data_IF_704812657358
#
_entry.id   IF_704812657358
#
_cell.length_a   1.000
_cell.length_b   1.000
_cell.length_c   1.000
_cell.angle_alpha   90.00
_cell.angle_beta   90.00
_cell.angle_gamma   90.00
#
_symmetry.space_group_name_H-M   'P 1'
#
loop_
_entity.id
_entity.type
_entity.pdbx_description
1 polymer ?
#
# COMPACT_ATOMS: atom_id res chain seq x y z
N UNK A 1 19.84 8.57 5.00
CA UNK A 1 19.19 7.62 5.74
C UNK A 1 19.43 7.89 7.41
N UNK A 2 20.05 8.03 8.14
CA UNK A 2 21.01 8.23 9.11
C UNK A 2 20.04 9.18 10.14
N UNK A 3 20.24 10.46 9.66
CA UNK A 3 19.10 11.80 9.59
C UNK A 3 18.05 11.20 10.08
N UNK A 4 17.02 10.81 9.43
CA UNK A 4 15.31 10.54 9.24
C UNK A 4 15.38 9.45 10.49
N UNK A 5 16.51 8.07 10.60
CA UNK A 5 16.49 6.94 11.49
C UNK A 5 16.38 7.87 12.94
N UNK A 6 17.10 8.19 12.79
CA UNK A 6 17.52 9.65 14.17
C UNK A 6 16.22 9.98 14.40
N UNK A 7 15.77 10.75 13.49
CA UNK A 7 14.20 11.55 14.10
C UNK A 7 13.12 10.53 14.36
N UNK A 8 13.05 9.49 13.91
CA UNK A 8 12.18 8.60 13.96
C UNK A 8 12.47 7.50 15.08
N UNK A 9 13.47 7.62 15.71
CA UNK A 9 13.78 6.74 16.82
C UNK A 9 13.12 8.14 17.83
N UNK A 10 13.52 9.41 17.88
CA UNK A 10 13.33 10.35 19.09
C UNK A 10 11.42 10.64 19.24
N UNK A 11 10.90 10.37 17.73
CA UNK A 11 9.21 10.17 17.57
C UNK A 11 8.78 9.19 18.64
N UNK A 12 9.76 7.94 18.08
CA UNK A 12 9.02 6.41 18.80
C UNK A 12 9.42 6.67 20.23
N UNK A 13 10.79 6.96 20.35
CA UNK A 13 10.95 6.41 22.33
C UNK A 13 10.17 7.75 22.73
N UNK A 14 10.11 8.72 22.32
CA UNK A 14 8.82 10.10 23.14
C UNK A 14 7.35 9.65 23.38
N UNK A 15 6.82 8.69 21.95
CA UNK A 15 5.54 8.37 22.09
C UNK A 15 5.16 7.16 23.65
N UNK A 16 6.47 6.66 23.22
CA UNK A 16 6.12 5.04 24.51
C UNK A 16 6.62 5.74 25.57
N UNK A 17 7.34 6.86 25.79
CA UNK A 17 7.29 7.23 27.40
C UNK A 17 6.24 8.33 27.81
N UNK A 18 5.29 8.80 26.79
CA UNK A 18 3.97 9.59 27.25
C UNK A 18 3.10 8.21 27.37
N UNK A 19 3.58 7.03 26.60
CA UNK A 19 2.41 5.94 27.09
C UNK A 19 2.51 5.02 27.89
N UNK A 20 3.88 5.31 28.78
CA UNK A 20 4.03 4.96 30.12
C UNK A 20 4.03 5.85 31.31
N UNK A 21 4.08 6.80 31.23
CA UNK A 21 3.44 8.01 32.19
C UNK A 21 1.82 7.58 32.04
N UNK A 22 1.16 8.11 30.67
CA UNK A 22 -0.57 7.80 31.01
C UNK A 22 -0.58 6.75 31.51
N UNK A 23 -1.71 7.05 33.18
CA UNK A 23 -2.34 5.85 33.69
C UNK A 23 -2.91 5.18 32.95
N UNK A 24 -3.32 3.67 33.27
CA UNK A 24 -4.06 2.57 32.61
C UNK A 24 -5.40 3.19 32.29
N UNK A 25 -5.99 3.77 33.05
CA UNK A 25 -7.30 4.49 33.15
C UNK A 25 -7.83 5.34 32.45
N UNK A 26 -6.60 6.07 32.24
CA UNK A 26 -6.53 7.21 31.07
C UNK A 26 -6.70 7.08 29.42
N UNK A 27 -6.87 7.66 28.94
CA UNK A 27 -7.39 7.57 27.08
C UNK A 27 -6.13 7.69 26.52
N UNK A 28 -5.59 6.84 25.56
CA UNK A 28 -4.79 7.20 25.09
C UNK A 28 -4.92 7.99 23.25
N UNK A 29 -3.99 8.49 22.64
CA UNK A 29 -4.22 9.44 21.23
C UNK A 29 -4.93 8.06 20.49
N UNK A 30 -6.17 8.38 19.27
CA UNK A 30 -6.21 7.05 17.91
C UNK A 30 -5.31 7.77 17.00
N UNK A 31 -4.48 7.32 16.98
CA UNK A 31 -3.15 7.80 16.02
C UNK A 31 -2.13 6.19 15.70
N UNK A 32 -1.78 6.35 14.41
CA UNK A 32 -1.28 5.30 13.44
C UNK A 32 0.05 4.76 14.45
N UNK A 33 0.96 5.56 15.34
CA UNK A 33 2.28 5.51 16.12
C UNK A 33 1.58 4.66 17.33
N UNK A 34 0.49 5.16 18.04
CA UNK A 34 0.06 4.77 19.81
C UNK A 34 -0.52 3.64 18.93
N UNK A 35 -1.24 3.05 17.94
CA UNK A 35 -1.88 2.12 17.97
C UNK A 35 -0.57 0.47 17.24
N UNK A 36 0.45 0.85 16.85
CA UNK A 36 1.81 0.11 16.75
C UNK A 36 2.59 0.09 18.08
N UNK A 37 2.66 0.82 18.54
CA UNK A 37 3.53 0.68 20.30
C UNK A 37 2.64 0.09 20.88
N UNK A 38 1.17 -0.09 21.19
CA UNK A 38 0.24 -0.75 22.20
C UNK A 38 -0.31 -1.97 21.76
N UNK A 39 -0.19 -2.52 20.17
CA UNK A 39 -0.88 -3.44 19.92
C UNK A 39 0.44 -4.75 20.83
N UNK A 40 -0.87 -5.96 20.87
CA UNK A 40 -0.37 -6.97 21.90
C UNK A 40 -0.29 -6.24 23.41
N UNK A 41 -0.02 -5.32 23.87
CA UNK A 41 -0.19 -5.15 25.18
C UNK A 41 -1.41 -4.70 25.86
N UNK A 42 -1.39 -4.93 27.36
CA UNK A 42 -2.57 -4.70 28.26
C UNK A 42 -3.75 -3.61 27.70
N UNK A 43 -2.94 -2.31 26.85
CA UNK A 43 -3.29 -1.40 26.21
C UNK A 43 -3.77 -1.31 24.94
N UNK A 44 -3.90 -2.69 24.20
CA UNK A 44 -4.78 -2.64 23.32
C UNK A 44 -6.42 -3.11 23.24
N UNK A 45 -7.05 -2.44 22.67
CA UNK A 45 -8.33 -2.58 23.07
C UNK A 45 -8.67 -4.18 22.26
N UNK A 46 -8.10 -4.57 21.29
CA UNK A 46 -8.57 -5.93 20.52
C UNK A 46 -6.97 -7.04 21.81
N UNK A 47 -7.02 -6.78 22.32
CA UNK A 47 -6.32 -7.85 23.19
C UNK A 47 -7.00 -9.12 23.47
N UNK A 48 -6.75 -10.11 22.61
CA UNK A 48 -7.01 -11.54 22.88
C UNK A 48 -6.35 -12.49 23.68
N UNK A 49 -6.68 -12.47 25.00
CA UNK A 49 -6.50 -13.44 25.78
C UNK A 49 -5.88 -15.27 25.07
N UNK A 50 -6.53 -15.38 24.35
CA UNK A 50 -6.40 -16.63 23.59
C UNK A 50 -4.78 -17.21 22.86
N UNK A 51 -4.36 -17.51 23.73
CA UNK A 51 -2.92 -18.56 23.60
C UNK A 51 -2.27 -18.11 22.68
N UNK A 52 -1.98 -17.44 21.88
CA UNK A 52 -0.84 -16.98 21.17
C UNK A 52 -0.35 -15.34 21.41
N UNK A 53 0.49 -15.30 21.89
CA UNK A 53 0.41 -13.96 22.48
C UNK A 53 1.96 -13.86 21.59
N UNK A 54 1.64 -12.76 20.34
CA UNK A 54 2.50 -12.65 19.64
C UNK A 54 2.65 -11.29 20.31
N UNK A 55 4.09 -11.25 20.97
CA UNK A 55 5.63 -10.07 21.55
C UNK A 55 4.69 -8.24 20.89
N UNK A 56 4.80 -7.45 21.39
CA UNK A 56 4.49 -6.11 21.56
C UNK A 56 5.68 -6.04 20.39
N UNK A 57 5.75 -4.99 19.23
CA UNK A 57 6.32 -4.73 18.12
C UNK A 57 8.30 -3.55 18.74
N UNK A 58 8.88 -3.76 18.34
CA UNK A 58 9.79 -3.45 18.96
C UNK A 58 10.08 -2.05 18.08
N UNK A 59 11.19 -0.86 18.55
CA UNK A 59 11.00 0.08 17.69
C UNK A 59 12.01 0.27 16.60
N UNK A 60 12.56 -0.75 16.00
CA UNK A 60 12.87 -1.11 14.88
C UNK A 60 11.65 -1.74 14.09
N UNK A 61 10.83 -2.31 14.11
CA UNK A 61 9.70 -2.17 13.90
C UNK A 61 9.18 -1.74 13.30
N UNK A 62 8.72 -1.01 13.88
CA UNK A 62 8.21 0.40 14.06
C UNK A 62 8.40 1.56 13.32
N UNK A 63 9.61 1.86 13.03
CA UNK A 63 10.25 2.04 12.39
C UNK A 63 10.60 2.21 11.08
N UNK A 64 10.75 0.61 10.93
CA UNK A 64 10.52 0.36 9.28
C UNK A 64 8.99 0.79 8.61
N UNK A 65 8.16 0.02 9.72
CA UNK A 65 6.66 0.34 9.26
C UNK A 65 6.51 2.05 9.26
N UNK A 66 6.75 3.16 10.12
CA UNK A 66 6.47 4.53 9.91
C UNK A 66 7.60 4.87 8.10
N UNK A 67 8.70 4.29 8.08
CA UNK A 67 9.12 4.58 7.42
C UNK A 67 8.86 4.29 5.82
N UNK A 68 8.13 3.20 5.73
CA UNK A 68 7.60 2.24 4.58
C UNK A 68 6.13 3.30 4.22
N UNK A 69 5.40 3.58 5.58
CA UNK A 69 3.96 4.35 5.08
C UNK A 69 4.94 5.88 4.46
N UNK A 70 5.90 6.53 4.96
CA UNK A 70 6.30 7.90 4.06
C UNK A 70 6.60 7.83 2.95
N UNK A 71 7.52 6.77 2.87
CA UNK A 71 7.85 6.40 1.14
C UNK A 71 6.92 5.82 0.33
N UNK A 72 5.54 5.47 0.91
CA UNK A 72 4.52 5.43 0.07
C UNK A 72 3.71 6.43 -0.09
N UNK A 73 3.70 7.65 0.73
CA UNK A 73 3.12 8.81 0.67
C UNK A 73 3.82 9.54 -0.54
N UNK A 74 5.13 9.35 -1.37
CA UNK A 74 5.45 10.47 -2.25
C UNK A 74 4.58 10.02 -3.49
N UNK A 75 4.77 8.46 -3.77
CA UNK A 75 3.82 8.28 -5.07
C UNK A 75 1.91 8.37 -5.18
N UNK A 76 2.08 8.24 -4.16
CA UNK A 76 0.54 8.21 -3.23
C UNK A 76 0.01 9.43 -3.48
N UNK A 77 0.77 10.92 -3.25
CA UNK A 77 0.03 12.11 -3.44
C UNK A 77 0.02 12.50 -4.59
N UNK A 78 1.40 12.63 -5.72
CA UNK A 78 1.15 12.65 -6.71
C UNK A 78 -0.08 11.67 -7.60
N UNK A 79 -0.90 10.76 -7.18
CA UNK A 79 -1.90 9.79 -7.59
C UNK A 79 -3.22 11.02 -7.13
N UNK A 80 -3.44 10.82 -6.09
CA UNK A 80 -3.98 11.80 -5.12
C UNK A 80 -4.28 13.19 -5.50
N UNK A 81 -3.27 13.64 -6.29
CA UNK A 81 -3.10 14.97 -7.09
C UNK A 81 -3.92 14.96 -8.07
N UNK A 82 -3.38 14.34 -8.99
CA UNK A 82 -4.07 14.41 -10.33
C UNK A 82 -5.56 13.51 -10.38
N UNK A 83 -5.81 12.30 -9.03
CA UNK A 83 -7.35 11.74 -8.73
C UNK A 83 -8.50 13.47 -8.60
N UNK A 84 -7.63 14.25 -7.61
CA UNK A 84 -8.34 15.49 -6.96
C UNK A 84 -8.55 16.30 -8.35
N UNK A 85 -7.62 16.56 -9.18
CA UNK A 85 -7.58 17.51 -10.52
C UNK A 85 -8.55 17.12 -11.28
N UNK A 86 -8.59 15.96 -11.46
CA UNK A 86 -9.44 15.24 -12.46
C UNK A 86 -11.28 14.92 -12.35
N UNK A 87 -11.36 15.11 -10.51
CA UNK A 87 -12.63 14.78 -10.19
C UNK A 87 -13.26 16.46 -10.18
N UNK A 88 -12.20 17.38 -9.77
CA UNK A 88 -12.48 18.51 -9.82
C UNK A 88 -13.03 18.91 -11.29
N UNK A 89 -12.45 18.89 -12.16
CA UNK A 89 -12.65 19.34 -13.34
C UNK A 89 -13.97 18.34 -13.94
N UNK A 90 -14.17 16.95 -14.04
CA UNK A 90 -15.32 16.48 -14.26
C UNK A 90 -15.48 15.43 -13.24
N UNK A 91 -16.81 16.49 -12.94
CA UNK A 91 -17.13 15.54 -11.56
C UNK A 91 -18.64 14.82 -11.73
N UNK A 92 -19.33 14.55 -13.45
CA UNK A 92 -20.57 13.82 -13.73
C UNK A 92 -21.40 12.81 -13.15
N UNK A 93 -20.31 12.09 -11.95
CA UNK A 93 -21.22 10.77 -10.92
C UNK A 93 -20.30 10.34 -9.98
N UNK A 94 -20.36 9.41 -9.47
CA UNK A 94 -19.49 8.30 -8.51
C UNK A 94 -19.05 7.47 -9.52
N UNK A 95 -19.56 6.94 -10.08
CA UNK A 95 -19.21 5.83 -11.42
C UNK A 95 -18.27 6.29 -12.11
N UNK A 96 -18.05 8.03 -12.23
CA UNK A 96 -17.25 8.47 -13.43
C UNK A 96 -16.01 8.39 -12.47
N UNK A 97 -16.46 9.15 -11.08
CA UNK A 97 -14.80 9.59 -10.52
C UNK A 97 -14.33 7.40 -9.86
N UNK A 98 -15.10 6.95 -10.21
CA UNK A 98 -14.38 5.38 -10.06
C UNK A 98 -13.70 4.89 -11.36
N UNK A 99 -14.27 4.97 -12.28
CA UNK A 99 -13.30 5.01 -13.84
C UNK A 99 -12.27 6.31 -13.51
N UNK A 100 -11.91 7.62 -13.51
CA UNK A 100 -11.10 7.88 -13.12
C UNK A 100 -9.94 7.57 -12.23
N UNK A 101 -10.38 7.30 -11.11
CA UNK A 101 -9.34 6.40 -10.05
C UNK A 101 -8.95 5.13 -10.81
N UNK A 102 -9.17 4.54 -11.47
CA UNK A 102 -8.61 3.66 -11.97
C UNK A 102 -7.99 3.78 -13.44
N UNK A 103 -8.18 4.54 -14.13
CA UNK A 103 -7.33 5.15 -15.00
C UNK A 103 -6.02 5.46 -14.48
N UNK A 104 -6.08 6.44 -13.63
CA UNK A 104 -5.17 7.34 -12.98
C UNK A 104 -4.07 5.49 -12.24
N UNK A 105 -4.79 4.77 -11.46
CA UNK A 105 -3.69 3.91 -11.21
C UNK A 105 -3.08 3.45 -12.40
N UNK A 106 -3.57 2.83 -13.94
CA UNK A 106 -3.45 1.76 -15.03
C UNK A 106 -1.84 3.43 -15.01
N UNK A 107 -2.35 4.68 -15.28
CA UNK A 107 -1.12 5.67 -15.98
C UNK A 107 -0.03 5.81 -14.66
N UNK A 108 -0.51 6.24 -13.85
CA UNK A 108 0.53 6.01 -12.89
C UNK A 108 0.05 5.67 -11.32
N UNK A 109 0.61 4.06 -12.07
CA UNK A 109 0.75 3.04 -10.76
C UNK A 109 1.31 3.43 -9.51
N UNK A 110 0.80 3.51 -7.98
CA UNK A 110 1.52 3.66 -6.78
C UNK A 110 2.71 2.81 -7.07
N UNK A 111 2.82 1.26 -7.72
CA UNK A 111 4.37 0.74 -7.43
C UNK A 111 4.20 0.67 -9.03
N UNK A 112 5.52 0.62 -9.32
CA UNK A 112 6.05 0.36 -10.98
C UNK A 112 6.41 -1.15 -11.13
N UNK A 113 6.87 -2.05 -9.82
CA UNK A 113 7.10 -2.99 -10.42
C UNK A 113 7.39 -3.67 -8.48
N UNK A 114 6.84 -4.88 -8.43
CA UNK A 114 7.07 -5.46 -7.17
C UNK A 114 8.18 -7.09 -7.94
N UNK A 115 8.41 -7.68 -6.54
CA UNK A 115 9.21 -8.95 -6.54
C UNK A 115 9.08 -10.01 -5.84
N UNK A 116 8.91 -10.90 -6.25
CA UNK A 116 8.35 -12.30 -5.73
C UNK A 116 9.64 -13.13 -5.73
N UNK A 117 9.79 -13.77 -5.08
CA UNK A 117 10.79 -14.88 -4.23
C UNK A 117 10.24 -16.51 -4.54
N UNK A 118 11.44 -17.04 -5.25
CA UNK A 118 10.82 -18.80 -5.17
C UNK A 118 11.33 -19.81 -3.78
N UNK A 119 10.79 -20.23 -2.97
CA UNK A 119 11.33 -21.14 -2.36
C UNK A 119 11.32 -22.48 -2.36
N UNK A 120 10.75 -22.99 -3.42
CA UNK A 120 11.08 -24.23 -4.38
C UNK A 120 10.83 -23.98 -5.99
N UNK A 121 12.00 -24.90 -6.60
CA UNK A 121 11.79 -25.64 -8.20
C UNK A 121 10.28 -25.25 -8.25
N UNK A 122 9.92 -24.63 -9.51
CA UNK A 122 8.09 -24.58 -9.95
C UNK A 122 8.62 -24.36 -11.67
N UNK A 123 7.23 -24.61 -11.91
CA UNK A 123 6.70 -24.31 -13.31
C UNK A 123 6.08 -23.06 -13.74
N UNK A 124 6.32 -22.44 -14.49
CA UNK A 124 5.92 -20.74 -14.37
C UNK A 124 6.06 -20.19 -15.65
N UNK A 125 5.32 -19.37 -16.62
CA UNK A 125 4.90 -19.62 -17.86
C UNK A 125 5.38 -20.93 -18.69
N UNK A 126 4.91 -21.86 -18.23
CA UNK A 126 5.87 -23.09 -19.26
C UNK A 126 6.89 -23.57 -19.20
N UNK A 127 8.13 -22.58 -18.01
CA UNK A 127 9.12 -22.88 -18.04
C UNK A 127 9.82 -23.49 -16.87
N UNK A 128 10.58 -24.37 -16.43
CA UNK A 128 11.19 -25.12 -15.17
C UNK A 128 12.11 -23.77 -14.32
N UNK A 129 11.83 -23.42 -13.34
CA UNK A 129 12.45 -22.93 -12.53
C UNK A 129 13.22 -23.17 -11.31
N UNK A 130 14.33 -23.17 -10.91
CA UNK A 130 14.84 -23.43 -9.27
C UNK A 130 14.73 -22.82 -8.66
N UNK A 131 14.66 -23.17 -7.50
CA UNK A 131 14.56 -22.66 -6.34
C UNK A 131 15.59 -20.96 -6.33
N UNK A 132 15.33 -20.08 -5.44
CA UNK A 132 16.44 -19.00 -4.93
C UNK A 132 16.22 -18.09 -6.41
N UNK A 133 14.77 -17.88 -7.16
CA UNK A 133 14.94 -16.57 -8.10
C UNK A 133 14.11 -15.94 -7.51
N UNK A 134 14.56 -14.33 -7.93
CA UNK A 134 13.71 -13.47 -7.72
C UNK A 134 13.06 -12.92 -8.97
N UNK A 135 11.45 -13.12 -9.19
CA UNK A 135 10.95 -12.53 -10.37
C UNK A 135 10.20 -10.68 -9.78
N UNK A 136 11.11 -9.98 -11.27
CA UNK A 136 10.39 -8.54 -11.15
C UNK A 136 9.31 -8.71 -11.84
N UNK A 137 8.04 -8.47 -11.14
CA UNK A 137 6.97 -7.91 -12.20
C UNK A 137 6.69 -6.35 -12.39
N UNK A 138 6.93 -6.24 -13.52
CA UNK A 138 6.55 -4.71 -14.07
C UNK A 138 5.11 -4.14 -14.13
N UNK A 139 4.52 -3.52 -13.36
CA UNK A 139 2.49 -3.53 -13.19
C UNK A 139 3.10 -2.14 -14.25
N UNK A 140 4.25 -1.43 -14.68
CA UNK A 140 4.07 -0.37 -15.51
C UNK A 140 3.97 -0.63 -17.17
N UNK A 141 4.95 -1.65 -17.55
CA UNK A 141 5.20 -2.48 -18.38
C UNK A 141 3.71 -2.99 -19.09
N UNK A 142 2.98 -3.54 -17.51
CA UNK A 142 2.01 -4.53 -18.12
C UNK A 142 0.37 -3.67 -18.61
N UNK A 143 0.50 -2.76 -17.46
CA UNK A 143 -0.89 -1.82 -18.13
C UNK A 143 -0.44 -0.35 -19.08
N UNK A 144 0.62 -0.66 -19.38
CA UNK A 144 0.68 0.19 -21.07
C UNK A 144 1.22 -0.84 -22.09
N UNK A 145 0.66 -2.19 -21.97
CA UNK A 145 0.92 -3.08 -23.49
C UNK A 145 -0.49 -2.97 -24.02
N UNK A 146 0.18 -2.46 -25.25
CA UNK A 146 -0.74 -2.63 -26.31
C UNK A 146 -1.81 -3.60 -26.97
N UNK A 147 -1.19 -4.83 -26.32
CA UNK A 147 -2.19 -6.49 -26.46
C UNK A 147 -3.27 -6.25 -25.73
N UNK A 148 -3.35 -5.37 -24.64
CA UNK A 148 -4.20 -5.65 -23.29
C UNK A 148 -5.18 -3.96 -22.97
N UNK A 149 -4.08 -2.92 -23.50
CA UNK A 149 -4.66 -1.77 -23.41
C UNK A 149 -4.76 -1.02 -24.87
N UNK A 150 -6.29 -0.25 -25.04
CA UNK A 150 -6.71 0.76 -26.26
C UNK A 150 -5.94 2.05 -26.32
N UNK A 151 -4.74 2.85 -26.99
CA UNK A 151 -4.36 3.65 -26.44
C UNK A 151 -3.72 4.20 -25.23
N UNK A 152 -2.28 3.07 -24.88
CA UNK A 152 -2.28 2.94 -23.36
C UNK A 152 -1.59 4.08 -22.73
N UNK A 153 -1.14 5.25 -23.53
CA UNK A 153 -0.70 5.93 -23.14
C UNK A 153 -1.70 7.66 -23.31
N UNK A 154 -2.70 7.35 -23.31
CA UNK A 154 -3.85 8.11 -23.80
C UNK A 154 -4.51 7.86 -21.71
N UNK A 155 -4.42 9.53 -21.09
CA UNK A 155 -5.71 9.13 -20.14
C UNK A 155 -7.17 9.00 -20.62
N UNK A 156 -7.69 7.95 -20.68
CA UNK A 156 -8.83 8.06 -20.79
C UNK A 156 -9.51 6.85 -19.94
N UNK A 157 -10.75 7.40 -19.44
CA UNK A 157 -11.57 7.19 -18.20
C UNK A 157 -12.89 6.32 -18.55
N UNK A 158 -13.27 6.43 -19.39
CA UNK A 158 -14.41 5.98 -20.50
C UNK A 158 -14.67 4.92 -20.56
N UNK A 159 -12.78 4.05 -21.24
CA UNK A 159 -12.85 2.82 -21.18
C UNK A 159 -13.60 1.82 -19.95
N UNK A 160 -13.55 2.29 -18.98
CA UNK A 160 -14.36 1.62 -17.42
C UNK A 160 -15.58 1.85 -17.42
N UNK A 161 -16.32 3.04 -18.54
CA UNK A 161 -18.07 3.26 -18.25
C UNK A 161 -18.58 2.04 -19.48
N UNK A 162 -17.85 1.47 -20.43
CA UNK A 162 -18.28 0.48 -21.34
C UNK A 162 -19.16 -0.86 -20.51
N UNK A 163 -20.53 -1.07 -20.63
CA UNK A 163 -20.96 -2.21 -19.94
C UNK A 163 -20.30 -3.33 -20.25
N UNK A 164 -19.87 -4.37 -19.14
CA UNK A 164 -19.51 -5.44 -18.93
C UNK A 164 -18.14 -5.71 -19.45
N UNK A 165 -17.62 -3.89 -19.26
CA UNK A 165 -16.02 -3.83 -19.23
C UNK A 165 -15.44 -4.49 -18.23
N UNK A 166 -14.54 -5.63 -18.46
CA UNK A 166 -13.54 -6.13 -17.50
C UNK A 166 -11.58 -6.26 -18.28
N UNK A 167 -10.76 -5.74 -17.43
CA UNK A 167 -9.35 -5.56 -18.09
C UNK A 167 -9.41 -7.47 -17.85
N UNK A 168 -8.30 -7.76 -19.07
CA UNK A 168 -7.76 -8.81 -19.58
C UNK A 168 -7.25 -9.35 -18.21
N UNK A 169 -7.13 -10.57 -17.90
CA UNK A 169 -6.58 -11.31 -16.89
C UNK A 169 -5.32 -10.78 -16.55
N UNK A 170 -5.00 -10.04 -15.68
CA UNK A 170 -4.12 -9.61 -14.95
C UNK A 170 -2.91 -8.82 -15.93
N UNK A 171 -4.12 -7.44 -16.16
CA UNK A 171 -3.28 -6.62 -17.12
C UNK A 171 -3.79 -5.17 -16.59
N UNK A 172 -4.47 -5.34 -15.32
CA UNK A 172 -5.00 -4.07 -14.31
C UNK A 172 -4.66 -4.65 -13.29
N UNK A 173 -3.33 -4.10 -12.47
CA UNK A 173 -3.12 -4.33 -11.04
C UNK A 173 -3.07 -3.02 -10.55
N UNK A 174 -4.04 -3.06 -9.34
CA UNK A 174 -4.36 -1.90 -8.47
C UNK A 174 -4.33 -2.65 -7.09
N UNK A 175 -2.89 -1.93 -6.77
CA UNK A 175 -2.40 -2.21 -5.69
C UNK A 175 -3.84 -1.00 -4.35
N UNK A 176 -4.82 -1.58 -4.15
CA UNK A 176 -5.63 -0.92 -3.00
C UNK A 176 -5.04 -2.61 -2.18
N UNK A 177 -4.81 -2.04 -0.65
CA UNK A 177 -5.34 -3.13 0.21
C UNK A 177 -6.34 -3.56 0.37
N UNK A 178 -6.81 -4.71 -0.08
CA UNK A 178 -7.60 -5.74 -0.21
C UNK A 178 -7.66 -6.70 0.65
N UNK A 179 -7.83 -6.75 1.86
CA UNK A 179 -8.04 -8.21 3.29
C UNK A 179 -7.68 -9.18 2.08
#
# INVERSE_FOLDING_TARGET
MEFINKKLDAIIKKRRQEIEDTPLNEHLPHDILTSMIIKNTLRDVDYIEAGKVTRAMTDTEIRVNLFDGLLGVNKTANMFSFIIYYISHDYYSLSYCEAIVKEVARILPAMRSFSRYTNKSDKIAGYQWPAGITFIIDIKAIHNKDDYWEEPNRFNPDRWMVENFEPKKNSFILCLVED
#
